data_IF_414569926031
#
_entry.id   IF_414569926031
#
_cell.length_a   1.000
_cell.length_b   1.000
_cell.length_c   1.000
_cell.angle_alpha   90.00
_cell.angle_beta   90.00
_cell.angle_gamma   90.00
#
_symmetry.space_group_name_H-M   'P 1'
#
loop_
_entity.id
_entity.type
_entity.pdbx_description
1 polymer ?
#
# COMPACT_ATOMS: atom_id res chain seq x y z
N UNK A 1 8.35 -14.52 8.46
CA UNK A 1 9.24 -14.17 7.60
C UNK A 1 10.45 -13.24 8.26
N UNK A 2 11.89 -13.59 8.22
CA UNK A 2 12.67 -13.22 8.61
C UNK A 2 13.80 -12.36 7.47
N UNK A 3 14.25 -10.84 7.40
CA UNK A 3 15.24 -10.66 6.45
C UNK A 3 16.21 -9.85 7.54
N UNK A 4 17.11 -10.37 6.66
CA UNK A 4 18.40 -9.85 7.33
C UNK A 4 19.21 -9.23 6.23
N UNK A 5 19.24 -8.10 6.13
CA UNK A 5 20.45 -6.94 5.16
C UNK A 5 21.23 -7.03 5.92
N UNK A 6 23.00 -7.54 6.32
CA UNK A 6 23.57 -7.59 6.84
C UNK A 6 24.68 -6.00 5.98
N UNK A 7 25.32 -5.20 7.00
CA UNK A 7 26.05 -4.11 6.91
C UNK A 7 26.56 -3.79 5.41
N UNK A 8 27.08 -3.00 4.79
CA UNK A 8 27.96 -2.82 3.75
C UNK A 8 28.96 -3.05 4.20
N UNK A 9 30.22 -3.81 3.96
CA UNK A 9 31.68 -3.55 4.13
C UNK A 9 32.22 -2.58 2.93
N UNK A 10 33.14 -1.82 3.67
CA UNK A 10 33.69 -0.84 3.05
C UNK A 10 34.50 -1.02 1.82
N UNK A 11 35.43 -2.35 1.91
CA UNK A 11 35.85 -2.89 0.68
C UNK A 11 35.07 -4.01 -0.67
N UNK A 12 33.92 -3.82 -0.07
CA UNK A 12 32.79 -4.62 -1.31
C UNK A 12 31.50 -4.04 -1.21
N UNK A 13 31.31 -3.99 -2.42
CA UNK A 13 29.77 -3.62 -3.15
C UNK A 13 28.89 -4.50 -2.83
N UNK A 14 28.88 -5.78 -1.77
CA UNK A 14 28.15 -6.53 -1.67
C UNK A 14 28.05 -6.65 0.05
N UNK A 15 26.80 -6.24 0.32
CA UNK A 15 26.33 -7.23 1.44
C UNK A 15 25.62 -8.45 2.00
N UNK A 16 26.03 -9.20 2.87
CA UNK A 16 25.77 -10.68 3.18
C UNK A 16 23.91 -10.39 3.45
N UNK A 17 23.03 -11.03 2.56
CA UNK A 17 21.68 -11.19 2.54
C UNK A 17 21.51 -12.41 2.74
N UNK A 18 20.61 -12.46 3.86
CA UNK A 18 19.68 -13.80 4.58
C UNK A 18 18.42 -13.41 4.52
N UNK A 19 17.24 -14.29 4.24
CA UNK A 19 15.88 -14.25 4.06
C UNK A 19 15.60 -15.66 4.41
N UNK A 20 14.82 -15.57 5.34
CA UNK A 20 13.47 -16.99 5.70
C UNK A 20 12.46 -16.74 5.25
N UNK A 21 11.48 -17.05 5.09
CA UNK A 21 10.17 -17.10 3.99
C UNK A 21 9.73 -19.12 4.96
N UNK A 22 8.49 -18.62 5.55
CA UNK A 22 7.95 -19.62 6.59
C UNK A 22 6.18 -20.36 5.59
N UNK A 23 5.94 -21.07 5.87
CA UNK A 23 4.66 -20.83 4.89
C UNK A 23 3.73 -20.05 5.55
N UNK A 24 3.87 -19.57 6.94
CA UNK A 24 2.24 -18.50 7.53
C UNK A 24 2.93 -17.55 6.76
N UNK A 25 4.12 -16.89 5.97
CA UNK A 25 4.36 -15.76 6.02
C UNK A 25 4.13 -15.50 4.08
N UNK A 26 3.42 -16.73 3.66
CA UNK A 26 2.84 -16.82 2.22
C UNK A 26 1.47 -16.71 2.46
N UNK A 27 0.44 -17.16 3.41
CA UNK A 27 -0.82 -16.71 3.72
C UNK A 27 -1.21 -15.67 3.96
N UNK A 28 -0.86 -14.58 3.97
CA UNK A 28 -0.48 -12.95 4.00
C UNK A 28 0.22 -12.46 3.52
N UNK A 29 0.40 -12.93 1.78
CA UNK A 29 2.26 -12.71 1.75
C UNK A 29 2.34 -10.67 1.48
N UNK A 30 0.89 -10.29 0.88
CA UNK A 30 0.87 -8.71 0.82
C UNK A 30 1.15 -7.61 2.05
N UNK A 31 0.74 -8.18 3.25
CA UNK A 31 0.71 -7.80 4.79
C UNK A 31 1.89 -8.05 5.06
N UNK A 32 2.49 -9.22 4.75
CA UNK A 32 4.06 -9.36 5.02
C UNK A 32 5.28 -8.94 4.40
N UNK A 33 4.64 -8.09 3.32
CA UNK A 33 5.92 -7.66 2.82
C UNK A 33 5.52 -5.94 2.97
N UNK A 34 4.06 -5.46 2.83
CA UNK A 34 3.95 -4.39 3.90
C UNK A 34 4.67 -4.16 4.90
N UNK A 35 4.92 -4.29 5.39
CA UNK A 35 5.91 -4.60 6.99
C UNK A 35 7.23 -4.69 6.38
N UNK A 36 8.02 -4.51 5.27
CA UNK A 36 9.01 -4.07 4.95
C UNK A 36 8.97 -3.36 4.00
N UNK A 37 8.04 -3.12 3.54
CA UNK A 37 7.97 -2.03 2.21
C UNK A 37 7.89 -0.43 2.78
N UNK A 38 6.71 -0.63 3.84
CA UNK A 38 6.39 0.81 4.40
C UNK A 38 7.85 1.22 4.76
N UNK A 39 8.30 1.06 5.90
CA UNK A 39 9.56 1.50 6.08
C UNK A 39 10.71 1.88 5.37
N UNK A 40 10.74 0.73 4.34
CA UNK A 40 12.13 1.50 3.35
C UNK A 40 11.46 2.64 2.53
N UNK A 41 10.06 3.10 2.22
CA UNK A 41 9.64 3.89 1.34
C UNK A 41 10.01 5.28 2.32
N UNK A 42 9.63 5.02 3.44
CA UNK A 42 9.52 5.73 4.43
C UNK A 42 10.80 6.65 4.71
N UNK A 43 12.33 5.79 4.96
CA UNK A 43 13.51 6.06 4.52
C UNK A 43 13.75 6.36 3.43
N UNK A 44 13.43 6.58 2.24
CA UNK A 44 13.94 6.85 1.16
C UNK A 44 13.54 8.19 1.14
N UNK A 45 11.92 8.05 1.00
CA UNK A 45 11.37 9.77 1.22
C UNK A 45 12.32 10.81 2.30
N UNK A 46 12.80 10.57 3.12
CA UNK A 46 13.76 11.46 4.31
C UNK A 46 15.34 11.53 3.75
N UNK A 47 15.88 10.30 3.35
CA UNK A 47 17.10 10.67 2.84
C UNK A 47 17.60 11.07 1.62
N UNK A 48 16.26 10.98 0.37
CA UNK A 48 16.53 11.62 -0.99
C UNK A 48 16.81 12.61 -1.34
N UNK A 49 18.01 12.73 -2.43
CA UNK A 49 18.63 13.67 -2.50
C UNK A 49 18.30 13.93 -4.36
N UNK A 50 17.81 13.17 -4.78
CA UNK A 50 17.20 13.33 -5.78
C UNK A 50 15.90 12.98 -6.31
N UNK A 51 14.93 12.94 -7.63
CA UNK A 51 14.04 12.68 -8.35
C UNK A 51 13.97 12.16 -9.63
N UNK A 52 13.50 11.13 -10.14
CA UNK A 52 13.56 10.58 -11.06
C UNK A 52 13.21 11.15 -12.27
N UNK A 53 14.29 11.27 -13.30
CA UNK A 53 14.14 12.01 -14.60
C UNK A 53 12.97 12.05 -15.54
N UNK A 54 11.82 11.27 -15.59
CA UNK A 54 11.22 11.13 -16.14
C UNK A 54 9.92 12.43 -15.53
N UNK A 55 9.86 12.95 -14.13
CA UNK A 55 9.25 13.91 -13.31
C UNK A 55 9.95 15.26 -14.10
N UNK A 56 11.05 15.52 -14.30
CA UNK A 56 11.60 16.67 -14.79
C UNK A 56 11.48 16.84 -15.89
N UNK A 57 11.53 15.88 -17.19
CA UNK A 57 11.06 15.20 -18.55
C UNK A 57 9.40 16.53 -18.45
N UNK A 58 8.53 15.65 -17.73
CA UNK A 58 7.28 16.08 -17.84
C UNK A 58 6.50 17.72 -17.04
N UNK A 59 7.61 17.95 -16.80
CA UNK A 59 7.80 19.87 -16.66
C UNK A 59 8.23 20.52 -17.65
N UNK A 60 8.69 19.85 -18.73
CA UNK A 60 9.57 20.61 -19.82
C UNK A 60 10.75 20.75 -19.32
N UNK A 61 11.48 20.21 -18.55
CA UNK A 61 12.96 19.78 -18.14
C UNK A 61 13.71 19.79 -19.54
N UNK A 62 14.83 21.07 -19.62
CA UNK A 62 15.15 21.21 -21.38
C UNK A 62 15.65 20.33 -21.76
N UNK A 63 15.84 20.64 -23.08
CA UNK A 63 16.53 19.92 -24.00
C UNK A 63 18.27 20.41 -23.67
N UNK A 64 18.91 19.44 -23.67
CA UNK A 64 20.29 19.17 -22.78
C UNK A 64 21.43 19.52 -24.20
N UNK A 65 21.16 20.23 -25.33
CA UNK A 65 21.87 20.33 -26.20
C UNK A 65 22.52 21.63 -26.41
N UNK A 66 22.34 22.65 -25.34
CA UNK A 66 22.81 23.84 -25.58
C UNK A 66 23.87 24.27 -24.50
N UNK A 67 25.14 24.01 -24.68
CA UNK A 67 26.33 24.72 -24.15
C UNK A 67 26.43 25.58 -23.53
N UNK A 68 25.23 26.79 -23.74
CA UNK A 68 25.42 28.47 -24.32
C UNK A 68 24.75 29.35 -23.21
N UNK A 69 23.81 28.69 -22.35
CA UNK A 69 23.32 29.82 -21.29
C UNK A 69 23.74 29.55 -20.26
N UNK A 70 24.96 29.72 -19.74
CA UNK A 70 24.82 29.40 -17.79
C UNK A 70 23.87 30.00 -16.89
N UNK A 71 23.54 31.42 -17.37
CA UNK A 71 22.73 32.87 -16.55
C UNK A 71 21.24 32.01 -16.27
N UNK A 72 20.84 32.39 -17.92
CA UNK A 72 19.16 31.89 -17.78
C UNK A 72 18.92 30.64 -17.06
N UNK A 73 19.73 29.47 -17.53
CA UNK A 73 19.31 28.14 -17.00
C UNK A 73 18.72 27.83 -15.75
N UNK A 74 19.67 29.30 -14.88
CA UNK A 74 19.72 29.07 -13.38
C UNK A 74 18.27 29.49 -12.80
N UNK A 75 17.35 29.99 -12.93
CA UNK A 75 16.15 30.90 -12.81
C UNK A 75 14.69 29.83 -13.15
N UNK A 76 15.20 29.23 -14.48
CA UNK A 76 13.71 28.48 -14.98
C UNK A 76 14.20 26.75 -14.83
N UNK A 77 15.36 26.64 -14.62
CA UNK A 77 15.56 25.22 -13.68
C UNK A 77 15.04 25.02 -12.02
N UNK A 78 15.42 25.73 -11.65
CA UNK A 78 14.71 25.45 -9.96
C UNK A 78 13.31 25.65 -9.59
N UNK A 79 13.37 26.35 -10.69
CA UNK A 79 11.00 26.45 -10.65
C UNK A 79 10.81 25.11 -11.23
N UNK A 80 11.18 24.03 -12.32
CA UNK A 80 10.79 23.27 -12.89
C UNK A 80 11.41 22.02 -11.81
N UNK A 81 12.46 21.98 -11.40
CA UNK A 81 13.16 20.94 -10.70
C UNK A 81 12.00 20.93 -9.47
N UNK A 82 12.10 22.10 -8.97
CA UNK A 82 11.21 22.21 -7.49
C UNK A 82 9.98 21.27 -7.57
N UNK A 83 8.87 21.84 -8.86
CA UNK A 83 7.67 21.29 -9.62
C UNK A 83 8.13 19.69 -9.37
N UNK A 84 9.02 19.31 -10.12
CA UNK A 84 9.14 18.06 -10.13
C UNK A 84 9.89 16.92 -8.81
N UNK A 85 10.38 17.66 -7.96
CA UNK A 85 10.64 17.32 -6.45
C UNK A 85 9.71 16.91 -5.90
N UNK A 86 8.58 18.06 -5.82
CA UNK A 86 6.92 17.79 -5.14
C UNK A 86 6.23 16.71 -5.69
N UNK A 87 6.27 17.05 -7.17
CA UNK A 87 5.19 15.77 -7.74
C UNK A 87 6.32 14.03 -7.32
N UNK A 88 6.99 14.29 -7.34
CA UNK A 88 7.77 13.19 -6.45
C UNK A 88 7.42 12.78 -5.29
N UNK A 89 7.56 13.60 -4.62
CA UNK A 89 7.36 13.40 -2.96
C UNK A 89 5.86 13.02 -2.46
N UNK A 90 4.88 13.86 -3.42
CA UNK A 90 3.26 13.94 -3.21
C UNK A 90 3.30 12.42 -3.77
N UNK A 91 3.97 11.60 -4.90
CA UNK A 91 4.12 10.33 -5.53
C UNK A 91 4.53 9.25 -4.15
N UNK A 92 5.63 9.66 -3.59
CA UNK A 92 5.88 8.94 -2.59
C UNK A 92 5.07 8.43 -1.17
N UNK A 93 4.17 10.31 -1.25
CA UNK A 93 3.10 10.05 -0.18
C UNK A 93 1.96 9.49 -0.41
N UNK A 94 1.45 9.04 -1.27
CA UNK A 94 0.47 8.17 -1.87
C UNK A 94 1.14 6.80 -1.84
N UNK A 95 2.14 5.97 -1.92
CA UNK A 95 2.47 5.03 -1.75
C UNK A 95 2.98 4.66 -0.52
N UNK A 96 3.61 5.25 0.78
CA UNK A 96 3.64 5.16 1.80
C UNK A 96 1.87 5.20 2.57
N UNK A 97 1.17 6.16 2.34
CA UNK A 97 -0.39 6.37 2.98
C UNK A 97 -1.09 4.51 2.40
N UNK A 98 -1.04 4.11 1.24
CA UNK A 98 -1.49 3.11 0.86
C UNK A 98 -0.90 1.44 1.87
N UNK A 99 0.21 1.44 1.59
CA UNK A 99 1.40 0.64 2.72
C UNK A 99 1.22 0.89 4.16
N UNK A 100 0.63 2.31 5.06
CA UNK A 100 0.10 2.05 5.87
C UNK A 100 -1.70 1.54 5.90
N UNK A 101 -1.88 1.55 5.08
CA UNK A 101 -3.37 0.80 5.16
C UNK A 101 -3.52 -0.56 5.34
N UNK A 102 -2.39 -1.28 4.20
CA UNK A 102 -2.03 -2.54 4.25
C UNK A 102 -1.00 -3.34 5.60
N UNK A 103 -1.02 -2.02 6.85
CA UNK A 103 0.08 -2.28 7.86
C UNK A 103 -1.33 -2.44 8.84
N UNK A 104 -1.65 -1.55 8.99
CA UNK A 104 -2.65 -0.83 9.95
C UNK A 104 -4.26 -2.21 9.32
N UNK A 105 -4.22 -2.49 8.60
CA UNK A 105 -5.60 -3.63 8.36
C UNK A 105 -7.15 -3.53 9.29
N UNK A 106 -7.09 -2.13 9.52
CA UNK A 106 -8.22 -1.91 10.27
C UNK A 106 -9.25 -1.12 9.10
N UNK A 107 -8.33 -0.32 8.48
CA UNK A 107 -9.19 0.99 7.41
C UNK A 107 -10.57 0.47 7.28
N UNK A 108 -11.39 -0.40 7.22
CA UNK A 108 -12.92 -0.71 7.19
C UNK A 108 -13.76 -0.22 8.48
N UNK A 109 -13.26 -0.56 9.39
CA UNK A 109 -13.57 -0.21 10.71
C UNK A 109 -14.42 1.12 10.65
N UNK A 110 -14.18 2.10 10.13
CA UNK A 110 -14.67 3.19 10.18
C UNK A 110 -16.13 3.52 9.49
N UNK A 111 -16.22 2.83 8.30
CA UNK A 111 -17.17 2.81 7.23
C UNK A 111 -18.11 1.84 7.97
N UNK A 112 -18.13 0.97 9.10
CA UNK A 112 -18.71 0.17 9.56
C UNK A 112 -19.83 1.06 11.13
N UNK A 113 -21.28 1.48 10.83
CA UNK A 113 -21.38 2.15 11.28
C UNK A 113 -22.38 1.28 12.61
N UNK A 114 -22.75 1.57 13.87
CA UNK A 114 -23.66 0.76 14.85
C UNK A 114 -23.22 -0.83 14.95
N UNK A 115 -23.96 -1.23 16.25
CA UNK A 115 -23.40 -2.40 16.32
C UNK A 115 -25.21 -3.81 16.00
N UNK A 116 -24.41 -4.50 14.63
CA UNK A 116 -25.53 -5.45 14.84
C UNK A 116 -25.55 -6.13 15.90
N UNK A 117 -26.73 -6.53 16.19
CA UNK A 117 -27.15 -7.32 17.45
C UNK A 117 -27.55 -8.85 16.48
N UNK A 118 -27.31 -10.47 16.56
CA UNK A 118 -27.57 -11.12 15.95
C UNK A 118 -28.36 -12.41 17.01
N UNK A 119 -29.38 -12.93 17.18
CA UNK A 119 -29.35 -14.06 17.39
C UNK A 119 -29.95 -15.66 16.97
N UNK A 120 -29.73 -16.48 17.21
CA UNK A 120 -30.22 -17.83 16.33
C UNK A 120 -31.48 -18.22 16.59
N UNK A 121 -32.51 -18.44 15.43
CA UNK A 121 -33.65 -18.91 15.30
C UNK A 121 -33.48 -20.04 15.06
N UNK A 122 -34.59 -21.26 15.30
CA UNK A 122 -34.93 -21.87 14.96
C UNK A 122 -35.07 -22.17 13.29
N UNK A 123 -34.51 -23.43 12.75
CA UNK A 123 -34.85 -23.15 11.05
C UNK A 123 -35.27 -24.69 10.54
N UNK A 124 -35.66 -25.33 9.27
CA UNK A 124 -35.70 -26.44 9.28
C UNK A 124 -34.71 -27.61 9.18
N UNK A 125 -35.41 -28.39 9.89
CA UNK A 125 -34.51 -29.57 10.15
C UNK A 125 -33.30 -30.12 8.96
N UNK A 126 -32.32 -30.36 8.98
CA UNK A 126 -31.17 -30.69 7.73
C UNK A 126 -31.47 -32.23 8.40
N UNK A 127 -31.59 -33.39 7.36
CA UNK A 127 -31.39 -34.92 7.14
C UNK A 127 -30.49 -34.82 6.52
N UNK A 128 -29.57 -35.71 6.87
CA UNK A 128 -28.45 -36.11 6.76
C UNK A 128 -28.49 -37.52 5.35
N UNK A 129 -28.56 -37.27 3.93
CA UNK A 129 -29.19 -38.48 3.44
C UNK A 129 -28.05 -39.95 3.50
N UNK A 130 -26.80 -39.55 3.97
CA UNK A 130 -26.08 -40.57 4.48
C UNK A 130 -26.28 -41.71 5.81
N UNK A 131 -26.62 -41.30 6.88
CA UNK A 131 -27.13 -41.53 8.22
C UNK A 131 -28.33 -41.48 8.51
N UNK A 132 -29.26 -40.72 7.23
CA UNK A 132 -30.71 -40.80 7.81
C UNK A 132 -30.83 -39.66 9.52
N UNK A 133 -30.27 -39.06 9.89
CA UNK A 133 -30.10 -38.64 11.18
C UNK A 133 -30.58 -37.31 11.11
N UNK A 134 -31.70 -36.94 11.16
CA UNK A 134 -32.33 -34.92 11.82
C UNK A 134 -31.32 -34.58 12.81
N UNK A 135 -30.81 -33.46 12.12
CA UNK A 135 -30.29 -32.52 12.53
C UNK A 135 -31.09 -31.11 13.08
N UNK A 136 -31.10 -30.45 14.24
CA UNK A 136 -31.79 -29.23 13.93
C UNK A 136 -30.51 -28.28 13.83
N UNK A 137 -31.35 -27.07 12.71
CA UNK A 137 -30.27 -26.25 12.21
C UNK A 137 -30.48 -24.90 12.54
N UNK A 138 -30.24 -23.96 12.62
CA UNK A 138 -30.68 -22.68 13.56
C UNK A 138 -29.83 -21.51 11.94
N UNK A 139 -30.48 -20.31 12.04
CA UNK A 139 -30.07 -19.37 10.63
C UNK A 139 -29.96 -18.23 11.95
N UNK A 140 -29.15 -17.46 11.23
CA UNK A 140 -28.37 -16.05 12.37
C UNK A 140 -29.44 -14.75 11.94
N UNK A 141 -30.75 -14.03 12.27
CA UNK A 141 -31.43 -13.34 12.87
C UNK A 141 -31.07 -12.54 12.96
N UNK A 142 -30.75 -10.79 12.08
CA UNK A 142 -30.44 -9.46 12.90
C UNK A 142 -31.60 -9.29 13.24
N UNK A 143 -30.90 -8.87 14.98
CA UNK A 143 -32.54 -8.12 15.81
C UNK A 143 -32.69 -6.71 15.38
N UNK A 144 -31.58 -6.07 14.75
CA UNK A 144 -31.45 -4.22 14.65
C UNK A 144 -30.79 -3.75 13.43
N UNK A 145 -31.70 -4.48 12.30
CA UNK A 145 -31.45 -4.10 11.01
C UNK A 145 -31.16 -2.79 10.64
N UNK A 146 -31.94 -1.71 11.17
CA UNK A 146 -31.93 -0.58 10.87
C UNK A 146 -31.50 0.21 11.87
N UNK A 147 -30.37 -0.25 12.80
CA UNK A 147 -29.32 0.56 13.65
C UNK A 147 -28.38 0.11 13.05
N UNK A 148 -27.54 -0.72 12.20
CA UNK A 148 -26.05 -0.62 11.52
C UNK A 148 -26.29 -0.60 10.03
N UNK A 149 -25.05 -0.09 9.66
CA UNK A 149 -24.85 -0.01 8.16
C UNK A 149 -23.96 0.35 7.78
N UNK A 150 -23.32 -0.13 6.66
CA UNK A 150 -22.19 0.19 6.24
C UNK A 150 -22.07 0.86 4.89
N UNK A 151 -21.26 1.98 4.71
CA UNK A 151 -20.88 2.87 3.62
C UNK A 151 -19.62 2.11 2.89
N UNK A 152 -20.50 1.26 2.22
CA UNK A 152 -20.05 0.62 1.05
C UNK A 152 -19.20 1.58 -0.18
N UNK A 153 -20.01 2.76 -0.43
CA UNK A 153 -19.39 3.97 -1.63
C UNK A 153 -17.71 4.35 -0.75
N UNK A 154 -17.98 4.64 0.45
CA UNK A 154 -16.85 4.83 1.27
C UNK A 154 -15.52 4.04 1.16
N UNK A 155 -16.45 2.72 1.34
CA UNK A 155 -14.76 1.93 1.30
C UNK A 155 -14.47 1.85 -0.07
N UNK A 156 -15.40 1.60 -0.85
CA UNK A 156 -14.44 1.33 -2.62
C UNK A 156 -13.95 2.43 -2.74
N UNK A 157 -14.23 3.58 -2.50
CA UNK A 157 -13.31 5.34 -2.78
C UNK A 157 -11.82 4.82 -1.66
N UNK A 158 -12.33 4.32 -0.61
CA UNK A 158 -10.84 3.91 0.06
C UNK A 158 -9.85 2.81 -0.53
N UNK A 159 -10.17 2.10 -1.19
CA UNK A 159 -9.73 0.91 -1.74
C UNK A 159 -8.91 1.57 -3.07
N UNK A 160 -9.78 2.31 -3.87
CA UNK A 160 -9.50 2.70 -5.03
C UNK A 160 -8.28 3.63 -4.74
N UNK A 161 -8.18 4.04 -3.71
CA UNK A 161 -6.80 4.44 -3.47
C UNK A 161 -5.85 4.21 -2.95
N UNK A 162 -5.89 2.97 -2.59
CA UNK A 162 -5.04 2.20 -2.09
C UNK A 162 -4.51 1.12 -3.13
N UNK A 163 -5.22 1.14 -3.92
CA UNK A 163 -5.01 0.70 -5.46
C UNK A 163 -4.10 1.79 -6.61
N UNK A 164 -4.31 2.97 -6.14
CA UNK A 164 -3.82 3.93 -6.92
C UNK A 164 -2.00 4.14 -6.35
N UNK A 165 -1.94 4.09 -4.95
CA UNK A 165 -0.44 4.00 -4.57
C UNK A 165 0.40 2.76 -4.71
N UNK A 166 -0.69 1.48 -5.11
CA UNK A 166 0.17 -0.03 -5.27
C UNK A 166 0.59 -0.01 -6.82
N UNK A 167 -0.35 0.68 -8.12
CA UNK A 167 0.27 1.12 -9.20
C UNK A 167 1.42 1.82 -9.10
N UNK A 168 1.55 3.05 -8.46
CA UNK A 168 2.32 4.12 -8.24
C UNK A 168 3.76 3.35 -8.12
N UNK A 169 3.66 2.48 -6.97
CA UNK A 169 4.57 1.48 -6.32
C UNK A 169 4.89 0.90 -7.41
N UNK A 170 4.33 0.01 -8.28
CA UNK A 170 5.02 -1.11 -8.83
C UNK A 170 5.87 0.16 -10.23
N UNK A 171 4.66 0.77 -10.62
CA UNK A 171 5.49 1.88 -11.89
C UNK A 171 6.78 2.44 -11.57
N UNK A 172 6.97 2.71 -10.64
CA UNK A 172 8.34 3.27 -9.84
C UNK A 172 9.62 2.73 -9.24
N UNK A 173 8.68 1.02 -9.09
CA UNK A 173 9.40 0.46 -8.27
C UNK A 173 10.88 0.17 -8.92
N UNK A 174 11.59 0.37 -9.90
CA UNK A 174 12.85 1.02 -10.85
C UNK A 174 13.32 2.12 -10.44
N UNK A 175 13.20 2.72 -9.64
CA UNK A 175 13.50 4.06 -9.67
C UNK A 175 13.24 4.56 -7.91
N UNK A 176 13.36 3.68 -6.76
CA UNK A 176 13.30 3.61 -5.91
C UNK A 176 14.48 3.86 -5.34
N UNK A 177 15.38 4.59 -5.24
CA UNK A 177 16.84 4.46 -5.68
C UNK A 177 16.80 6.26 -4.96
N UNK A 178 18.06 6.35 -4.48
CA UNK A 178 18.77 7.40 -3.82
C UNK A 178 19.84 7.60 -4.97
#
# INVERSE_FOLDING_TARGET
>A
MKVNLGKYNKNSDYRKIKVTIEDFDTWSLDHSLAYIILPALMQLKKEKMGVPGQFVDDVGGADYDSQDSFDFYKETHNESFDIACKRWEDTLDKMIWSFQQLVFDNWEEQYHHGTPEYDWEPYDDFVDPNTAKTEKTYKMVDKNPTEHWTDYEGMRLHEERIQEGLELFGKYYRHLWD
#
